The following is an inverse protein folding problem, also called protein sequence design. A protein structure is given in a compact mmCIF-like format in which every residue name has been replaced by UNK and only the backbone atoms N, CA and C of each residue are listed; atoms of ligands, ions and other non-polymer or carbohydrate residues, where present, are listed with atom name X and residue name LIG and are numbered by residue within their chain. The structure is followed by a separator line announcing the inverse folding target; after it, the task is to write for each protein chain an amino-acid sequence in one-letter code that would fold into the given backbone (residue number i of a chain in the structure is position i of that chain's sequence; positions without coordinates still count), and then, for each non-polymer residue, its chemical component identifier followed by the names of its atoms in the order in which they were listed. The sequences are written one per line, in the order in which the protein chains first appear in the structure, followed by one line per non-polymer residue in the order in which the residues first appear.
data_IF_099445617248
#
_entry.id   IF_099445617248
#
_cell.length_a   1.000
_cell.length_b   1.000
_cell.length_c   1.000
_cell.angle_alpha   90.00
_cell.angle_beta   90.00
_cell.angle_gamma   90.00
#
_symmetry.space_group_name_H-M   'P 1'
#
loop_
_entity.id
_entity.type
_entity.pdbx_description
1 polymer ?
#
# COMPACT_ATOMS: atom_id res chain seq x y z
N UNK A 1 -37.09 32.49 -2.89
CA UNK A 1 -36.21 33.48 -1.67
C UNK A 1 -35.86 31.87 -0.76
N UNK A 2 -34.70 31.36 -1.35
CA UNK A 2 -33.72 31.02 -0.35
C UNK A 2 -33.28 31.03 0.74
N UNK A 3 -33.10 29.62 1.79
CA UNK A 3 -32.13 29.39 1.80
C UNK A 3 -31.84 27.91 2.44
N UNK A 4 -31.99 26.80 2.23
CA UNK A 4 -30.71 25.52 2.08
C UNK A 4 -30.25 25.06 3.66
N UNK A 5 -30.05 23.67 3.55
CA UNK A 5 -29.09 22.80 4.02
C UNK A 5 -29.60 22.43 6.00
N UNK A 6 -29.59 21.23 5.71
CA UNK A 6 -29.45 19.96 6.87
C UNK A 6 -27.98 19.52 6.84
N UNK A 7 -27.66 20.04 7.99
CA UNK A 7 -26.38 19.23 8.56
C UNK A 7 -26.29 19.07 9.65
N UNK A 8 -26.91 17.45 9.76
CA UNK A 8 -26.08 16.90 10.75
C UNK A 8 -26.60 15.48 11.02
N UNK A 9 -25.67 14.74 10.11
CA UNK A 9 -25.03 13.24 10.09
C UNK A 9 -23.93 13.52 9.37
N UNK A 10 -23.24 12.05 9.99
CA UNK A 10 -21.93 11.68 9.51
C UNK A 10 -20.72 12.24 10.54
N UNK A 11 -20.80 12.06 11.52
CA UNK A 11 -20.05 11.56 13.14
C UNK A 11 -20.47 10.15 13.12
N UNK A 12 -19.43 9.39 12.15
CA UNK A 12 -18.52 8.07 12.27
C UNK A 12 -18.23 7.48 10.89
N UNK A 13 -17.02 7.75 10.99
CA UNK A 13 -16.05 6.88 10.29
C UNK A 13 -14.56 7.31 10.32
N UNK A 14 -13.43 6.95 10.72
CA UNK A 14 -12.35 7.20 11.56
C UNK A 14 -11.43 8.22 10.86
N UNK A 15 -10.87 9.38 11.74
CA UNK A 15 -9.10 9.64 11.38
C UNK A 15 -9.61 10.19 9.86
N UNK A 16 -10.15 10.92 9.16
CA UNK A 16 -10.22 10.99 7.26
C UNK A 16 -8.64 11.92 7.64
N UNK A 17 -7.61 11.44 6.97
CA UNK A 17 -6.72 11.97 6.44
C UNK A 17 -7.42 13.37 5.07
N UNK A 18 -7.37 14.41 5.26
CA UNK A 18 -7.34 15.62 4.96
C UNK A 18 -7.61 15.03 3.06
N UNK A 19 -7.94 15.55 1.65
CA UNK A 19 -8.18 15.44 0.93
C UNK A 19 -6.73 15.76 0.20
N UNK A 20 -6.07 16.63 1.02
CA UNK A 20 -4.68 17.03 0.54
C UNK A 20 -3.56 15.80 1.02
N UNK A 21 -3.94 15.03 2.53
CA UNK A 21 -3.17 14.15 2.51
C UNK A 21 -3.27 12.76 1.65
N UNK A 22 -4.39 12.76 1.68
CA UNK A 22 -4.92 11.46 0.58
C UNK A 22 -3.93 11.53 -0.65
N UNK A 23 -4.01 13.07 -1.29
CA UNK A 23 -3.35 13.42 -3.04
C UNK A 23 -1.93 13.46 -2.32
N UNK A 24 -1.63 13.93 -1.03
CA UNK A 24 -0.07 13.92 -0.99
C UNK A 24 0.43 12.14 -0.80
N UNK A 25 -0.34 11.46 0.40
CA UNK A 25 -0.25 10.11 0.02
C UNK A 25 0.21 9.16 -1.28
N UNK A 26 -1.17 9.66 -1.98
CA UNK A 26 -1.28 9.39 -3.59
C UNK A 26 -0.08 9.10 -4.21
N UNK A 27 0.64 10.35 -4.21
CA UNK A 27 1.71 10.81 -4.88
C UNK A 27 2.55 9.91 -4.64
N UNK A 28 3.02 9.59 -3.17
CA UNK A 28 4.17 9.38 -2.46
C UNK A 28 3.91 8.06 -2.83
N UNK A 29 2.97 7.08 -2.93
CA UNK A 29 2.52 5.54 -2.98
C UNK A 29 2.69 5.41 -5.01
N UNK A 30 2.75 6.47 -5.71
CA UNK A 30 2.70 6.42 -7.14
C UNK A 30 4.35 6.80 -7.28
N UNK A 31 4.96 7.36 -6.59
CA UNK A 31 6.64 7.54 -6.41
C UNK A 31 7.12 6.26 -6.17
N UNK A 32 6.92 5.55 -4.96
CA UNK A 32 7.37 4.32 -4.24
C UNK A 32 6.81 3.15 -5.55
N UNK A 33 5.40 3.24 -5.90
CA UNK A 33 5.05 2.32 -7.10
C UNK A 33 6.21 2.31 -8.46
N UNK A 34 7.21 3.39 -8.81
CA UNK A 34 7.98 3.78 -9.23
C UNK A 34 9.52 3.75 -9.56
N UNK A 35 9.56 3.42 -8.19
CA UNK A 35 11.25 2.90 -8.09
C UNK A 35 11.42 1.77 -8.23
N UNK A 36 12.94 2.01 -8.63
CA UNK A 36 13.59 0.78 -9.46
C UNK A 36 13.01 -0.39 -8.52
N UNK A 37 13.22 -0.61 -6.67
CA UNK A 37 13.24 -1.58 -5.91
C UNK A 37 11.58 -2.15 -5.54
N UNK A 38 10.74 -1.05 -6.26
CA UNK A 38 9.25 -1.56 -6.27
C UNK A 38 9.17 -2.31 -7.69
N UNK A 39 9.26 -1.93 -8.40
CA UNK A 39 9.69 -3.08 -9.53
C UNK A 39 10.62 -4.33 -9.34
N UNK A 40 11.48 -4.40 -9.12
CA UNK A 40 12.51 -5.47 -8.89
C UNK A 40 11.35 -6.59 -7.64
N UNK A 41 10.94 -5.55 -6.45
CA UNK A 41 10.33 -6.50 -5.67
C UNK A 41 8.95 -6.92 -5.91
N UNK A 42 7.98 -6.42 -7.28
CA UNK A 42 7.18 -7.21 -7.90
C UNK A 42 7.71 -8.03 -8.77
N UNK A 43 8.88 -7.78 -9.35
CA UNK A 43 9.24 -9.19 -10.78
C UNK A 43 9.64 -10.08 -9.88
N UNK A 44 10.37 -10.20 -7.93
CA UNK A 44 10.64 -11.19 -7.49
C UNK A 44 9.64 -11.76 -7.00
N UNK A 45 8.45 -11.04 -6.67
CA UNK A 45 7.44 -11.36 -6.37
C UNK A 45 6.53 -12.08 -7.46
N UNK A 46 6.34 -12.22 -8.62
CA UNK A 46 5.84 -12.61 -9.81
C UNK A 46 6.75 -13.86 -10.28
N UNK A 47 8.16 -14.08 -9.84
CA UNK A 47 8.83 -15.13 -10.12
C UNK A 47 8.56 -16.30 -9.07
N UNK A 48 8.08 -15.68 -7.96
CA UNK A 48 7.64 -17.24 -6.73
C UNK A 48 6.24 -17.53 -7.64
N UNK A 49 4.91 -16.68 -8.07
CA UNK A 49 4.28 -16.78 -8.87
C UNK A 49 3.07 -16.98 -8.22
N UNK A 50 1.96 -16.66 -8.62
CA UNK A 50 0.67 -16.64 -7.69
C UNK A 50 0.25 -15.30 -7.20
N UNK A 51 0.76 -14.18 -7.31
CA UNK A 51 0.96 -12.25 -7.02
C UNK A 51 -0.52 -12.11 -7.29
N UNK A 52 -0.98 -12.98 -8.68
CA UNK A 52 -2.64 -12.12 -9.07
C UNK A 52 -3.28 -12.41 -8.03
N UNK A 53 -3.10 -13.89 -7.32
CA UNK A 53 -4.00 -14.83 -6.38
C UNK A 53 -3.91 -14.15 -5.31
N UNK A 54 -3.02 -14.07 -4.83
CA UNK A 54 -2.16 -12.99 -3.46
C UNK A 54 -2.87 -11.97 -3.77
N UNK A 55 -2.58 -10.72 -4.47
CA UNK A 55 -3.51 -9.59 -4.73
C UNK A 55 -5.22 -9.57 -4.71
N UNK A 56 -5.35 -10.69 -5.02
CA UNK A 56 -7.31 -10.66 -5.31
C UNK A 56 -6.93 -11.54 -3.90
N UNK A 57 -6.97 -12.02 -3.31
CA UNK A 57 -7.44 -12.62 -1.74
C UNK A 57 -7.19 -11.24 -0.68
N UNK A 58 -6.01 -10.59 -0.80
CA UNK A 58 -5.61 -9.21 -0.42
C UNK A 58 -7.23 -8.33 -0.56
N UNK A 59 -7.03 -7.97 -1.57
CA UNK A 59 -8.12 -6.79 -2.15
C UNK A 59 -9.41 -7.73 -1.43
N UNK A 60 -9.70 -8.70 -0.94
CA UNK A 60 -11.04 -9.81 -0.84
C UNK A 60 -10.97 -9.67 0.65
N UNK A 61 -9.82 -9.11 1.14
CA UNK A 61 -9.71 -9.00 2.87
C UNK A 61 -8.93 -10.38 3.53
N UNK A 62 -8.07 -10.79 2.52
CA UNK A 62 -6.99 -12.37 2.67
C UNK A 62 -5.78 -12.08 2.85
N UNK A 63 -5.12 -11.51 3.51
CA UNK A 63 -3.44 -10.79 3.03
C UNK A 63 -2.87 -12.43 3.66
N UNK A 64 -3.27 -13.52 4.05
CA UNK A 64 -2.76 -14.89 4.17
C UNK A 64 -1.49 -14.79 2.90
N UNK A 65 -2.35 -15.42 1.74
CA UNK A 65 -1.27 -15.95 0.65
C UNK A 65 0.13 -14.33 0.32
N UNK A 66 -0.98 -13.43 0.28
CA UNK A 66 0.09 -12.40 0.13
C UNK A 66 1.82 -12.79 1.12
N UNK A 67 1.50 -12.55 2.55
CA UNK A 67 2.08 -12.38 3.37
C UNK A 67 3.14 -14.04 3.40
N UNK A 68 2.39 -14.98 2.94
CA UNK A 68 3.47 -16.13 2.56
C UNK A 68 4.59 -15.88 1.68
N UNK A 69 4.28 -15.16 0.53
CA UNK A 69 4.92 -14.78 -0.40
C UNK A 69 5.94 -13.85 -0.25
N UNK A 70 5.65 -13.08 0.50
CA UNK A 70 6.41 -11.77 1.19
C UNK A 70 7.43 -12.57 1.89
N UNK A 71 7.06 -13.41 3.23
CA UNK A 71 7.71 -13.99 4.60
C UNK A 71 8.77 -14.70 3.10
N UNK A 72 8.36 -15.84 2.32
CA UNK A 72 9.57 -16.31 1.17
C UNK A 72 10.68 -15.75 0.67
N UNK A 73 10.14 -14.37 0.62
CA UNK A 73 11.20 -13.29 -0.47
C UNK A 73 11.70 -12.77 1.00
N UNK A 74 11.36 -12.19 2.04
CA UNK A 74 12.03 -12.29 3.36
C UNK A 74 12.81 -12.53 4.16
N UNK A 75 12.63 -14.56 3.55
CA UNK A 75 13.80 -15.95 3.97
C UNK A 75 15.14 -15.06 3.34
N UNK A 76 15.53 -14.74 1.96
CA UNK A 76 16.51 -14.17 0.98
C UNK A 76 16.71 -13.49 1.51
N UNK A 77 18.10 -13.21 1.90
CA UNK A 77 18.83 -11.79 2.15
C UNK A 77 18.66 -10.58 1.16
N UNK A 78 18.57 -10.88 -0.06
CA UNK A 78 18.06 -9.86 -0.84
C UNK A 78 16.90 -9.26 -0.90
N UNK A 79 15.73 -10.56 -0.82
CA UNK A 79 13.97 -9.89 -0.63
C UNK A 79 14.46 -9.44 0.39
N UNK A 80 14.64 -9.41 1.59
CA UNK A 80 14.78 -8.70 2.90
C UNK A 80 15.49 -7.36 2.76
N UNK A 81 16.41 -7.49 2.40
CA UNK A 81 17.04 -5.96 1.83
C UNK A 81 16.06 -4.85 0.99
N UNK A 82 15.26 -5.72 0.18
CA UNK A 82 15.09 -5.04 -0.51
C UNK A 82 13.49 -4.48 0.09
N UNK A 83 12.91 -5.25 0.78
CA UNK A 83 11.42 -5.06 1.67
C UNK A 83 11.82 -3.97 2.57
N UNK A 84 13.38 -4.10 2.83
CA UNK A 84 13.75 -3.18 4.03
C UNK A 84 13.78 -1.84 3.10
N UNK A 85 14.59 -1.71 1.97
CA UNK A 85 14.60 -0.40 1.39
C UNK A 85 13.33 -0.05 1.23
N UNK A 86 12.48 -0.39 0.64
CA UNK A 86 10.71 0.04 0.08
C UNK A 86 10.31 0.54 1.78
N UNK A 87 9.84 -0.13 2.66
CA UNK A 87 9.83 0.49 4.07
C UNK A 87 10.39 1.66 4.45
N UNK A 88 11.92 1.77 4.30
CA UNK A 88 12.02 2.74 4.67
C UNK A 88 11.92 3.54 3.77
N UNK A 89 11.89 3.63 2.07
CA UNK A 89 11.56 4.78 1.26
C UNK A 89 9.70 4.85 1.70
N UNK A 90 8.95 4.16 2.27
CA UNK A 90 7.37 4.36 2.24
C UNK A 90 7.27 4.81 3.86
N UNK A 91 8.38 4.82 4.74
CA UNK A 91 7.90 6.17 5.82
C UNK A 91 9.12 7.15 5.61
N UNK A 92 9.78 7.23 4.96
CA UNK A 92 10.90 8.79 4.72
C UNK A 92 9.76 9.66 3.52
N UNK A 93 8.62 8.82 2.96
CA UNK A 93 7.83 9.54 1.84
C UNK A 93 6.12 10.00 2.99
N UNK A 94 6.21 9.27 4.05
CA UNK A 94 5.17 9.96 4.81
C UNK A 94 4.00 8.71 4.66
N UNK A 95 4.09 7.63 4.44
CA UNK A 95 3.22 6.78 4.46
C UNK A 95 3.22 6.01 5.77
N UNK A 96 2.64 6.54 6.69
CA UNK A 96 1.88 5.71 8.51
C UNK A 96 0.53 4.89 7.86
#
# INVERSE_FOLDING_TARGET
MIFVISKNNQEAAGKGMSAVELMKNRAVLAGLAGSDDTQRLMTMLQKQGGVQQAAKAAAAGDPSHLMTMVEQLMSSKEGADLVARIQQQARKAGVE
#
